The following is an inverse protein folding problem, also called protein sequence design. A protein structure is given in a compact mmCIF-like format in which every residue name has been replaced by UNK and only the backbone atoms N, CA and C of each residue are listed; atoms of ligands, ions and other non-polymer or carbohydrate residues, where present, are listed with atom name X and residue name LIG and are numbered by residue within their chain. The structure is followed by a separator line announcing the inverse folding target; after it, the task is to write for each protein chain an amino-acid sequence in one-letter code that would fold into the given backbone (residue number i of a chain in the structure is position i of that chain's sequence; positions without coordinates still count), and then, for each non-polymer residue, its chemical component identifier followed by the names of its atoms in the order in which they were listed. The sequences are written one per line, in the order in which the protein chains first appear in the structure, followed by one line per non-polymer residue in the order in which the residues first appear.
data_IF_731331602806
#
_entry.id   IF_731331602806
#
_cell.length_a   1.000
_cell.length_b   1.000
_cell.length_c   1.000
_cell.angle_alpha   90.00
_cell.angle_beta   90.00
_cell.angle_gamma   90.00
#
_symmetry.space_group_name_H-M   'P 1'
#
loop_
_entity.id
_entity.type
_entity.pdbx_description
1 polymer ?
#
# COMPACT_ATOMS: atom_id res chain seq x y z
N UNK A 1 -11.14 4.21 -5.69
CA UNK A 1 -11.41 4.49 -4.43
C UNK A 1 -11.55 5.59 -3.85
N UNK A 2 -12.13 5.88 -2.40
CA UNK A 2 -12.62 7.21 -1.96
C UNK A 2 -11.89 7.28 -0.27
N UNK A 3 -11.83 6.37 0.00
CA UNK A 3 -11.32 5.87 1.27
C UNK A 3 -9.91 4.76 1.14
N UNK A 4 -9.58 4.46 2.81
CA UNK A 4 -8.39 3.57 2.84
C UNK A 4 -8.71 3.48 4.68
N UNK A 5 -8.44 2.08 4.57
CA UNK A 5 -9.03 2.05 6.52
C UNK A 5 -7.79 1.33 6.96
N UNK A 6 -7.32 1.66 7.80
CA UNK A 6 -6.06 0.19 8.07
C UNK A 6 -6.30 0.17 9.62
N UNK A 7 -5.86 -1.40 10.15
CA UNK A 7 -6.62 -1.57 11.62
C UNK A 7 -5.03 -2.75 11.68
N UNK A 8 -4.63 -1.81 12.81
CA UNK A 8 -3.74 -2.63 13.96
C UNK A 8 -4.21 -3.66 14.99
N UNK A 9 -3.81 -4.82 14.80
CA UNK A 9 -4.59 -5.78 15.76
C UNK A 9 -5.78 -5.48 15.46
N UNK A 10 -6.83 -5.79 16.86
CA UNK A 10 -7.62 -5.95 17.00
C UNK A 10 -8.58 -4.51 17.72
N UNK A 11 -7.07 -3.32 17.18
CA UNK A 11 -7.87 -2.27 17.85
C UNK A 11 -8.89 -1.36 16.60
N UNK A 12 -9.63 -0.23 16.64
CA UNK A 12 -10.05 0.29 15.78
C UNK A 12 -9.82 0.61 14.08
N UNK A 13 -10.65 0.32 13.43
CA UNK A 13 -9.88 1.10 11.94
C UNK A 13 -9.55 2.62 11.77
N UNK A 14 -8.53 2.69 11.45
CA UNK A 14 -7.80 4.55 11.21
C UNK A 14 -7.54 4.55 9.93
N UNK A 15 -8.17 5.79 9.16
CA UNK A 15 -8.19 6.54 8.19
C UNK A 15 -6.79 6.40 7.86
N UNK A 16 -6.59 6.25 6.72
CA UNK A 16 -5.37 6.61 5.69
C UNK A 16 -5.33 7.87 5.11
N UNK A 17 -4.32 8.35 4.77
CA UNK A 17 -3.78 9.79 3.69
C UNK A 17 -3.98 8.92 2.51
N UNK A 18 -4.47 9.48 1.72
CA UNK A 18 -4.76 8.76 0.02
C UNK A 18 -3.97 9.79 -0.67
N UNK A 19 -2.85 9.42 -1.61
CA UNK A 19 -2.39 10.19 -2.36
C UNK A 19 -3.10 10.82 -4.22
N UNK A 20 -2.62 11.37 -4.64
CA UNK A 20 -3.05 11.23 -6.20
C UNK A 20 -3.89 10.87 -6.88
N UNK A 21 -5.09 10.96 -7.26
CA UNK A 21 -6.13 10.60 -8.17
C UNK A 21 -5.83 10.64 -9.27
N UNK A 22 -5.76 9.09 -9.91
CA UNK A 22 -5.17 9.27 -11.30
C UNK A 22 -6.71 8.89 -12.72
N UNK A 23 -7.68 8.45 -11.70
CA UNK A 23 -8.58 8.17 -12.32
C UNK A 23 -9.35 6.72 -12.05
N UNK A 24 -10.54 5.88 -12.66
CA UNK A 24 -11.04 5.20 -12.22
C UNK A 24 -10.72 3.39 -12.33
N UNK A 25 -9.43 3.83 -13.50
CA UNK A 25 -9.06 2.69 -13.84
C UNK A 25 -7.69 2.55 -13.33
N UNK A 26 -6.71 3.64 -12.64
CA UNK A 26 -5.93 3.50 -12.02
C UNK A 26 -6.12 3.36 -10.49
N UNK A 27 -5.00 2.91 -9.93
CA UNK A 27 -4.30 2.66 -8.48
C UNK A 27 -4.02 3.67 -7.99
N UNK A 28 -4.72 4.20 -6.94
CA UNK A 28 -4.34 5.26 -5.97
C UNK A 28 -3.29 4.83 -4.58
N UNK A 29 -2.06 5.42 -4.63
CA UNK A 29 -1.72 5.12 -3.71
C UNK A 29 -2.17 5.85 -2.53
N UNK A 30 -1.89 5.54 -0.80
CA UNK A 30 -1.70 5.69 -0.36
C UNK A 30 -0.95 5.33 0.92
N UNK A 31 -0.96 5.92 2.38
CA UNK A 31 -0.30 5.64 3.18
C UNK A 31 -0.53 6.16 5.05
N UNK A 32 -0.07 5.25 6.16
CA UNK A 32 -0.49 5.65 7.52
C UNK A 32 0.60 5.92 8.27
N UNK A 33 0.66 6.90 9.31
CA UNK A 33 1.57 6.79 10.35
C UNK A 33 1.42 6.19 11.61
N UNK A 34 2.04 4.89 11.89
CA UNK A 34 1.44 4.30 13.30
C UNK A 34 2.80 4.58 14.05
N UNK A 35 2.95 4.84 15.59
CA UNK A 35 3.66 4.74 16.28
C UNK A 35 3.36 3.28 16.67
N UNK A 36 4.53 2.10 16.18
CA UNK A 36 4.34 0.75 16.42
C UNK A 36 5.37 0.44 17.80
N UNK A 37 4.68 -0.29 18.46
CA UNK A 37 5.22 -0.68 19.76
C UNK A 37 6.44 -2.15 19.41
N UNK A 38 7.19 -2.24 19.81
CA UNK A 38 7.57 -3.90 19.70
C UNK A 38 7.23 -5.22 19.47
N UNK A 39 7.23 -5.88 19.01
CA UNK A 39 6.34 -7.24 19.01
C UNK A 39 5.76 -7.54 17.66
N UNK A 40 5.05 -8.70 17.70
CA UNK A 40 4.47 -9.23 16.51
C UNK A 40 2.89 -8.29 16.15
N UNK A 41 3.20 -7.87 15.17
CA UNK A 41 1.43 -6.70 14.95
C UNK A 41 1.02 -7.72 13.54
N UNK A 42 -0.71 -7.79 13.50
CA UNK A 42 -1.12 -7.80 12.55
C UNK A 42 -1.65 -6.56 11.57
N UNK A 43 -1.85 -6.21 10.51
CA UNK A 43 -2.30 -5.02 9.80
C UNK A 43 -2.95 -5.45 8.93
N UNK A 44 -4.44 -4.80 8.77
CA UNK A 44 -5.86 -5.50 8.26
C UNK A 44 -5.96 -4.41 7.15
N UNK A 45 -6.24 -4.12 6.22
CA UNK A 45 -6.58 -3.19 5.53
C UNK A 45 -8.08 -3.50 4.72
N UNK A 46 -8.57 -2.25 4.37
CA UNK A 46 -9.85 -2.16 3.53
C UNK A 46 -9.57 -0.93 2.59
N UNK A 47 -10.73 -1.10 1.74
CA UNK A 47 -11.07 0.44 1.02
C UNK A 47 -12.35 0.49 0.80
N UNK A 48 -12.71 1.60 0.72
CA UNK A 48 -14.11 2.18 0.16
C UNK A 48 -14.38 2.52 -0.94
N UNK A 49 -15.20 1.57 -2.26
CA UNK A 49 -15.82 2.27 -3.36
C UNK A 49 -15.85 3.82 -3.33
N UNK A 50 -15.81 4.18 -4.42
CA UNK A 50 -16.23 5.51 -4.68
C UNK A 50 -17.89 5.46 -4.63
N UNK A 51 -18.40 4.79 -4.68
CA UNK A 51 -19.82 4.68 -4.35
C UNK A 51 -20.28 4.42 -2.63
N UNK A 52 -19.59 4.60 -1.58
CA UNK A 52 -19.58 4.33 -0.32
C UNK A 52 -19.61 3.30 0.02
N UNK A 53 -19.02 1.97 -0.68
CA UNK A 53 -19.46 0.85 -0.03
C UNK A 53 -18.17 0.17 0.35
N UNK A 54 -17.69 -0.45 2.11
CA UNK A 54 -16.59 -0.83 2.67
C UNK A 54 -16.69 -2.55 1.68
N UNK A 55 -14.69 -2.65 1.49
CA UNK A 55 -14.87 -4.43 1.24
C UNK A 55 -15.19 -4.62 2.70
N UNK A 56 -15.55 -5.92 1.94
CA UNK A 56 -16.68 -6.76 2.81
C UNK A 56 -15.49 -7.96 3.52
N UNK A 57 -15.66 -8.29 4.95
CA UNK A 57 -14.45 -9.17 5.71
C UNK A 57 -14.85 -10.65 5.03
N UNK A 58 -15.80 -10.70 4.00
CA UNK A 58 -15.87 -12.49 3.72
C UNK A 58 -15.04 -13.03 2.97
N UNK A 59 -14.33 -14.16 3.00
CA UNK A 59 -14.04 -14.96 2.32
C UNK A 59 -14.65 -15.60 1.21
N UNK A 60 -13.98 -15.10 -0.09
CA UNK A 60 -14.79 -15.40 -1.55
C UNK A 60 -14.08 -16.43 -2.33
N UNK A 61 -14.53 -17.07 -2.58
CA UNK A 61 -13.74 -18.35 -3.38
C UNK A 61 -13.65 -17.31 -4.64
N UNK A 62 -11.97 -17.34 -5.08
CA UNK A 62 -11.20 -16.43 -5.56
C UNK A 62 -11.72 -16.64 -7.80
N UNK A 63 -12.35 -17.94 -7.77
CA UNK A 63 -12.90 -18.12 -9.20
C UNK A 63 -14.30 -17.85 -8.81
N UNK A 64 -14.76 -17.06 -10.06
CA UNK A 64 -14.56 -16.54 -11.57
C UNK A 64 -14.59 -15.12 -10.91
N UNK A 65 -14.58 -14.40 -9.79
CA UNK A 65 -14.29 -13.29 -9.27
C UNK A 65 -13.53 -12.57 -8.99
N UNK A 66 -12.22 -13.07 -9.03
CA UNK A 66 -11.00 -12.83 -8.40
C UNK A 66 -10.81 -12.79 -6.79
N UNK A 67 -9.75 -12.62 -6.27
CA UNK A 67 -9.92 -12.10 -4.72
C UNK A 67 -10.18 -11.00 -3.87
N UNK A 68 -11.41 -11.15 -3.38
CA UNK A 68 -12.09 -10.62 -2.39
C UNK A 68 -11.99 -10.98 -1.09
N UNK A 69 -12.09 -9.71 -0.44
CA UNK A 69 -12.21 -9.92 1.57
C UNK A 69 -10.95 -8.95 1.71
N UNK A 70 -10.72 -8.98 3.46
CA UNK A 70 -10.01 -8.01 3.65
C UNK A 70 -8.13 -8.25 3.59
N UNK A 71 -7.40 -7.63 3.10
CA UNK A 71 -6.00 -7.88 2.89
C UNK A 71 -5.09 -7.72 4.07
N UNK A 72 -4.80 -9.02 4.80
CA UNK A 72 -3.78 -8.99 5.90
C UNK A 72 -1.96 -9.28 5.70
N UNK A 73 -1.61 -8.75 6.73
CA UNK A 73 -0.27 -8.90 6.67
C UNK A 73 0.54 -8.94 8.30
N UNK A 74 1.15 -9.61 8.53
CA UNK A 74 1.67 -9.82 9.84
C UNK A 74 3.13 -8.97 9.64
N UNK A 75 3.57 -8.19 10.54
CA UNK A 75 5.06 -7.66 10.98
C UNK A 75 5.66 -7.87 12.01
N UNK A 76 6.93 -7.92 12.35
CA UNK A 76 7.95 -8.22 13.43
C UNK A 76 8.68 -6.50 13.71
N UNK A 77 7.95 -5.45 14.38
CA UNK A 77 8.85 -4.49 15.25
C UNK A 77 9.89 -4.84 16.21
N UNK A 78 10.81 -4.79 15.94
CA UNK A 78 11.73 -4.87 17.28
C UNK A 78 13.09 -5.53 16.61
N UNK A 79 14.34 -4.94 16.55
CA UNK A 79 15.99 -4.80 15.98
C UNK A 79 16.69 -4.33 16.96
N UNK A 80 17.85 -3.92 17.38
CA UNK A 80 18.13 -3.27 18.17
C UNK A 80 18.75 -2.09 17.47
N UNK A 81 18.38 -0.66 18.80
CA UNK A 81 18.69 0.62 17.74
C UNK A 81 20.25 1.20 17.50
N UNK A 82 20.41 0.16 17.91
CA UNK A 82 22.31 0.84 17.88
C UNK A 82 22.57 0.62 16.24
N UNK A 83 21.78 -0.01 15.14
CA UNK A 83 21.71 -0.36 13.91
C UNK A 83 21.30 0.48 12.98
N UNK A 84 20.12 0.68 13.61
CA UNK A 84 18.62 1.30 12.83
C UNK A 84 18.61 3.02 12.58
N UNK A 85 19.29 3.21 14.04
CA UNK A 85 19.26 4.86 13.85
C UNK A 85 19.94 5.49 12.43
N UNK A 86 21.12 5.10 12.26
CA UNK A 86 22.20 5.55 10.84
C UNK A 86 21.40 5.25 9.83
N UNK A 87 21.16 3.76 9.47
CA UNK A 87 20.98 3.24 7.98
C UNK A 87 19.45 4.07 7.71
N UNK A 88 18.37 4.27 8.63
CA UNK A 88 16.83 5.06 8.79
C UNK A 88 16.71 6.24 7.68
N UNK A 89 17.96 7.18 8.16
CA UNK A 89 17.78 8.63 7.71
C UNK A 89 18.31 8.75 6.32
N UNK A 90 19.73 7.75 5.89
CA UNK A 90 20.09 8.13 5.00
C UNK A 90 19.45 6.63 3.96
N UNK A 91 18.75 5.85 4.49
CA UNK A 91 17.88 4.78 3.40
C UNK A 91 16.70 5.76 2.95
N UNK A 92 15.74 5.92 4.17
CA UNK A 92 14.50 6.40 4.15
C UNK A 92 13.23 7.11 2.87
N UNK A 93 14.53 8.36 2.79
CA UNK A 93 13.94 9.84 1.59
C UNK A 93 14.71 9.06 0.65
N UNK A 94 15.62 8.38 0.19
CA UNK A 94 16.11 8.32 -1.01
C UNK A 94 16.05 6.95 -1.32
N UNK A 95 15.58 6.32 -0.94
CA UNK A 95 14.80 4.62 -1.53
C UNK A 95 13.61 5.01 -1.55
N UNK A 96 12.40 5.97 -0.66
CA UNK A 96 10.98 6.15 -0.95
C UNK A 96 11.00 7.03 -2.62
N UNK A 97 11.77 7.99 -2.63
CA UNK A 97 11.81 8.40 -4.15
C UNK A 97 12.18 7.45 -4.85
N UNK A 98 13.53 6.81 -4.73
CA UNK A 98 13.75 6.10 -6.03
C UNK A 98 12.89 5.01 -6.40
N UNK A 99 12.13 4.01 -5.78
CA UNK A 99 11.15 3.26 -5.99
C UNK A 99 10.04 3.61 -6.58
N UNK A 100 9.44 4.99 -6.11
CA UNK A 100 8.12 5.57 -6.93
C UNK A 100 8.59 6.30 -8.46
N UNK A 101 9.81 6.73 -8.15
CA UNK A 101 10.67 6.92 -9.66
C UNK A 101 10.79 6.29 -10.28
N UNK A 102 11.18 4.96 -10.11
CA UNK A 102 11.78 3.93 -10.79
C UNK A 102 10.61 2.74 -11.40
N UNK A 103 9.64 3.08 -10.53
CA UNK A 103 8.28 2.43 -11.16
C UNK A 103 7.71 3.23 -12.22
N UNK A 104 7.29 4.75 -12.20
CA UNK A 104 6.96 5.34 -12.80
C UNK A 104 8.08 5.47 -14.27
N UNK A 105 9.01 5.88 -14.42
CA UNK A 105 10.13 5.67 -15.79
C UNK A 105 10.09 4.63 -16.39
N UNK A 106 10.12 3.20 -15.40
CA UNK A 106 9.95 1.73 -16.23
C UNK A 106 9.32 1.37 -16.93
N UNK A 107 7.28 2.67 -16.68
CA UNK A 107 6.59 2.31 -18.14
C UNK A 107 6.33 3.56 -18.86
N UNK A 108 7.20 4.46 -18.76
CA UNK A 108 7.59 5.57 -19.93
C UNK A 108 8.56 4.77 -21.20
N UNK A 109 7.63 3.96 -21.34
CA UNK A 109 8.36 3.65 -22.63
C UNK A 109 8.07 4.54 -24.27
N UNK A 110 8.85 5.33 -24.83
CA UNK A 110 7.81 6.26 -25.81
C UNK A 110 7.77 5.30 -27.36
N UNK A 111 6.02 5.50 -27.39
CA UNK A 111 5.87 4.95 -28.38
C UNK A 111 5.91 5.07 -29.73
N UNK A 112 6.97 4.97 -30.25
CA UNK A 112 7.81 5.11 -31.76
C UNK A 112 8.78 4.41 -32.31
N UNK A 113 8.73 3.01 -32.82
CA UNK A 113 9.31 2.80 -34.07
C UNK A 113 8.91 1.92 -35.00
N UNK A 114 8.10 2.30 -35.91
CA UNK A 114 7.88 1.53 -36.86
C UNK A 114 8.38 0.38 -37.50
N UNK A 115 7.97 -0.81 -37.53
CA UNK A 115 9.20 -2.01 -38.20
C UNK A 115 8.67 -1.63 -40.20
N UNK A 116 9.90 -1.29 -40.79
CA UNK A 116 9.11 -1.37 -42.00
C UNK A 116 9.42 -3.72 -42.49
N UNK A 117 8.94 -3.39 -43.48
CA UNK A 117 8.52 -4.63 -44.10
C UNK A 117 9.33 -5.23 -44.70
#
# INVERSE_FOLDING_TARGET
MDAVQVRIDDGPWAEATLGVDLGPDAWRPWSMSWRATPGRHELRVRCRTTTGQWQEQGTTTPYPHGVRGIHAVTVHVGGSWLGAGVRRLAGDAAARLSWAARSVAAWRQPTGAAHPR
#
